data_IF_812183792896
#
_entry.id   IF_812183792896
#
_cell.length_a   1.000
_cell.length_b   1.000
_cell.length_c   1.000
_cell.angle_alpha   90.00
_cell.angle_beta   90.00
_cell.angle_gamma   90.00
#
_symmetry.space_group_name_H-M   'P 1'
#
loop_
_entity.id
_entity.type
_entity.pdbx_description
1 polymer ?
#
# COMPACT_ATOMS: atom_id res chain seq x y z
N UNK A 1 57.48 -43.23 43.96
CA UNK A 1 56.79 -42.21 45.01
C UNK A 1 56.20 -41.19 43.25
N UNK A 2 54.75 -41.84 43.38
CA UNK A 2 53.60 -40.98 43.41
C UNK A 2 53.66 -39.67 43.89
N UNK A 3 52.76 -39.04 42.27
CA UNK A 3 51.39 -38.21 43.03
C UNK A 3 51.39 -37.54 41.22
N UNK A 4 50.68 -37.65 40.79
CA UNK A 4 48.87 -36.93 40.96
C UNK A 4 49.21 -35.45 39.70
N UNK A 5 48.10 -35.93 38.60
CA UNK A 5 46.46 -35.63 38.30
C UNK A 5 46.83 -34.30 37.86
N UNK A 6 46.45 -33.93 36.69
CA UNK A 6 45.08 -33.14 36.26
C UNK A 6 44.75 -33.16 35.19
N UNK A 7 44.24 -33.66 34.71
CA UNK A 7 43.92 -33.91 33.13
C UNK A 7 42.53 -32.69 32.82
N UNK A 8 42.90 -31.41 32.78
CA UNK A 8 41.61 -30.86 32.40
C UNK A 8 40.55 -30.86 31.12
N UNK A 9 40.14 -31.44 31.35
CA UNK A 9 38.79 -32.34 30.35
C UNK A 9 38.22 -30.62 29.66
N UNK A 10 38.44 -30.09 28.90
CA UNK A 10 37.79 -29.10 27.96
C UNK A 10 36.33 -29.54 27.25
N UNK A 11 35.42 -29.53 27.85
CA UNK A 11 34.54 -30.14 26.76
C UNK A 11 34.15 -28.55 25.47
N UNK A 12 33.59 -29.99 24.30
CA UNK A 12 33.05 -29.15 23.14
C UNK A 12 32.05 -27.34 24.18
N UNK A 13 32.36 -26.34 23.59
CA UNK A 13 31.38 -25.70 23.45
C UNK A 13 30.40 -25.21 22.47
N UNK A 14 29.25 -26.57 22.28
CA UNK A 14 28.02 -26.33 21.42
C UNK A 14 27.98 -24.89 21.56
N UNK A 15 28.29 -23.89 20.35
CA UNK A 15 28.09 -22.36 20.00
C UNK A 15 26.64 -22.52 18.89
N UNK A 16 25.61 -23.49 19.23
CA UNK A 16 24.41 -23.13 18.51
C UNK A 16 24.20 -22.01 19.16
N UNK A 17 24.10 -20.67 18.27
CA UNK A 17 24.02 -19.68 18.10
C UNK A 17 22.43 -19.85 17.47
N UNK A 18 21.39 -20.43 18.30
CA UNK A 18 20.05 -20.40 17.60
C UNK A 18 19.75 -18.82 16.88
N UNK A 19 19.82 -18.15 16.08
CA UNK A 19 19.33 -17.38 15.52
C UNK A 19 17.57 -17.50 15.81
N UNK A 20 17.40 -17.10 16.87
CA UNK A 20 16.05 -16.59 16.75
C UNK A 20 15.54 -15.51 15.81
N UNK A 21 15.43 -16.16 14.59
CA UNK A 21 14.71 -15.42 14.16
C UNK A 21 13.53 -14.86 14.53
N UNK A 22 14.02 -13.31 14.64
CA UNK A 22 12.51 -12.52 15.20
C UNK A 22 11.96 -12.75 14.40
N UNK A 23 10.28 -13.27 14.98
CA UNK A 23 9.08 -13.61 13.74
C UNK A 23 9.15 -12.43 13.31
N UNK A 24 9.46 -12.21 11.83
CA UNK A 24 9.70 -11.14 11.14
C UNK A 24 8.44 -10.23 10.76
N UNK A 25 8.41 -9.38 10.74
CA UNK A 25 7.61 -7.67 10.90
C UNK A 25 6.44 -8.13 9.56
N UNK A 26 7.25 -9.19 8.52
CA UNK A 26 6.33 -8.78 7.10
C UNK A 26 6.00 -10.46 6.68
N UNK A 27 5.64 -11.28 7.81
CA UNK A 27 4.35 -12.47 8.04
C UNK A 27 3.20 -12.10 8.19
N UNK A 28 2.34 -10.93 8.33
CA UNK A 28 1.56 -10.61 8.22
C UNK A 28 0.81 -10.23 6.62
N UNK A 29 -0.87 -10.50 6.87
CA UNK A 29 -1.23 -10.01 5.50
C UNK A 29 -1.02 -8.43 5.34
N UNK A 30 -0.73 -8.80 3.72
CA UNK A 30 -0.44 -7.23 3.05
C UNK A 30 -1.85 -6.48 3.13
N UNK A 31 -1.46 -5.33 3.44
CA UNK A 31 -2.32 -3.86 3.67
C UNK A 31 -2.22 -3.02 2.97
N UNK A 32 -3.09 -2.00 2.83
CA UNK A 32 -3.04 -0.88 2.05
C UNK A 32 -2.09 0.18 2.32
N UNK A 33 -1.76 0.29 3.80
CA UNK A 33 -0.43 0.72 4.18
C UNK A 33 0.90 0.26 3.39
N UNK A 34 0.99 -0.76 3.03
CA UNK A 34 2.25 -1.42 2.44
C UNK A 34 2.57 -0.77 1.15
N UNK A 35 1.15 -0.45 0.22
CA UNK A 35 0.99 -0.49 -1.07
C UNK A 35 1.44 1.37 -1.27
N UNK A 36 0.73 2.07 -0.18
CA UNK A 36 0.63 3.66 -0.41
C UNK A 36 1.87 4.04 0.18
N UNK A 37 2.45 4.73 -1.04
CA UNK A 37 3.56 5.83 -0.29
C UNK A 37 3.77 6.94 0.29
N UNK A 38 3.99 7.41 1.63
CA UNK A 38 3.54 8.15 2.25
C UNK A 38 3.87 9.49 1.48
N UNK A 39 4.55 9.90 0.60
CA UNK A 39 4.01 11.31 -0.23
C UNK A 39 3.18 10.86 -1.19
N UNK A 40 2.24 10.31 -1.22
CA UNK A 40 1.54 10.12 -2.73
C UNK A 40 0.48 11.09 -2.62
N UNK A 41 0.04 11.84 -1.53
CA UNK A 41 -0.46 13.29 -1.53
C UNK A 41 0.04 14.74 -2.17
N UNK A 42 1.34 14.16 -2.23
CA UNK A 42 2.60 15.30 -2.92
C UNK A 42 2.35 14.81 -4.59
N UNK A 43 2.96 13.68 -4.44
CA UNK A 43 3.07 13.12 -6.08
C UNK A 43 1.86 13.37 -6.92
N UNK A 44 0.54 13.22 -5.91
CA UNK A 44 -0.67 13.55 -6.90
C UNK A 44 -1.05 15.19 -7.11
N UNK A 45 -0.50 15.81 -5.93
CA UNK A 45 -0.28 17.63 -6.70
C UNK A 45 0.73 18.04 -7.69
N UNK A 46 1.31 17.01 -8.03
CA UNK A 46 2.45 17.20 -9.35
C UNK A 46 1.68 17.00 -10.28
N UNK A 47 0.36 16.44 -10.85
CA UNK A 47 -0.31 16.45 -12.06
C UNK A 47 -1.14 18.06 -12.23
N UNK A 48 -1.08 17.91 -13.36
CA UNK A 48 -1.60 19.30 -14.41
C UNK A 48 -3.29 19.62 -13.37
N UNK A 49 -3.58 17.88 -13.28
CA UNK A 49 -5.46 18.35 -13.33
C UNK A 49 -6.16 17.41 -12.22
N UNK A 50 -6.96 17.98 -11.56
CA UNK A 50 -8.03 17.31 -10.43
C UNK A 50 -9.73 17.11 -11.17
N UNK A 51 -10.33 16.44 -10.49
CA UNK A 51 -11.88 16.78 -10.54
C UNK A 51 -12.53 17.57 -9.62
N UNK A 52 -13.42 18.43 -10.36
CA UNK A 52 -14.35 18.96 -9.55
C UNK A 52 -15.93 18.62 -9.93
N UNK A 53 -17.09 19.23 -8.93
CA UNK A 53 -18.26 19.36 -9.67
C UNK A 53 -18.61 20.25 -10.18
N UNK A 54 -19.35 20.01 -11.36
CA UNK A 54 -19.73 21.18 -12.10
C UNK A 54 -21.18 20.75 -12.53
N UNK A 55 -21.78 21.96 -12.23
CA UNK A 55 -23.51 21.63 -12.68
C UNK A 55 -24.03 23.00 -13.94
N UNK A 56 -23.81 22.44 -14.95
CA UNK A 56 -23.60 23.33 -16.11
C UNK A 56 -25.26 23.24 -16.42
N UNK A 57 -25.96 22.44 -16.04
CA UNK A 57 -27.51 22.19 -16.63
C UNK A 57 -28.06 21.87 -15.45
N UNK A 58 -27.80 21.96 -13.74
CA UNK A 58 -28.77 21.43 -13.25
C UNK A 58 -28.15 19.89 -12.75
N UNK A 59 -27.69 19.24 -13.54
CA UNK A 59 -27.24 17.93 -13.07
C UNK A 59 -25.55 17.97 -12.02
N UNK A 60 -25.42 17.39 -11.59
CA UNK A 60 -23.79 17.32 -10.93
C UNK A 60 -23.08 16.48 -11.73
N UNK A 61 -22.36 16.72 -12.50
CA UNK A 61 -21.01 16.57 -13.33
C UNK A 61 -19.66 16.03 -12.69
N UNK A 62 -18.90 15.52 -13.04
CA UNK A 62 -17.54 15.80 -12.25
C UNK A 62 -16.76 16.28 -13.45
N UNK A 63 -15.99 17.65 -13.87
CA UNK A 63 -15.00 18.12 -14.48
C UNK A 63 -13.87 18.15 -14.29
N UNK A 64 -12.84 17.40 -15.50
CA UNK A 64 -11.51 17.71 -15.02
C UNK A 64 -11.21 19.12 -15.15
N UNK A 65 -9.98 19.63 -14.11
CA UNK A 65 -9.96 21.06 -14.52
C UNK A 65 -7.85 21.01 -13.80
N UNK A 66 -7.45 22.22 -14.54
CA UNK A 66 -6.11 22.26 -13.92
C UNK A 66 -6.48 22.88 -12.65
N UNK A 67 -5.12 22.22 -12.06
CA UNK A 67 -4.64 21.96 -10.38
C UNK A 67 -4.12 23.59 -10.09
N UNK A 68 -4.91 24.33 -9.17
CA UNK A 68 -4.33 25.60 -8.69
C UNK A 68 -2.95 25.55 -8.52
N UNK A 69 -1.94 26.55 -8.72
CA UNK A 69 -0.53 26.60 -8.49
C UNK A 69 -0.39 26.75 -6.77
N UNK A 70 -1.12 27.18 -6.14
CA UNK A 70 -1.44 27.32 -4.33
C UNK A 70 -1.66 25.60 -3.95
N UNK A 71 -2.09 24.97 -4.58
CA UNK A 71 -2.45 23.46 -4.44
C UNK A 71 -0.52 22.97 -4.70
N UNK A 72 -0.47 22.93 -5.53
CA UNK A 72 0.96 22.67 -6.47
C UNK A 72 2.21 22.91 -5.35
N UNK A 73 1.70 24.17 -5.13
CA UNK A 73 3.19 24.37 -4.02
C UNK A 73 2.99 24.21 -2.89
N UNK A 74 2.23 24.25 -2.15
CA UNK A 74 1.90 23.80 -0.77
C UNK A 74 1.69 22.45 -0.67
N UNK A 75 1.69 21.50 -1.85
CA UNK A 75 1.18 20.36 -1.16
C UNK A 75 0.05 19.82 -0.59
N UNK A 76 -0.54 20.51 -0.29
CA UNK A 76 -1.80 20.65 0.67
C UNK A 76 -3.63 20.44 -0.21
N UNK A 77 -4.13 19.66 0.17
CA UNK A 77 -5.10 18.55 -0.43
C UNK A 77 -6.39 20.07 -0.11
N UNK A 78 -7.19 20.69 -0.91
CA UNK A 78 -8.19 21.70 0.23
C UNK A 78 -9.74 20.23 0.27
N UNK A 79 -10.22 20.83 1.69
CA UNK A 79 -10.99 20.58 2.26
C UNK A 79 -12.13 20.26 1.55
N UNK A 80 -12.71 18.97 1.66
CA UNK A 80 -14.21 18.50 0.77
C UNK A 80 -13.47 17.28 -0.41
N UNK A 81 -11.49 17.55 -0.48
CA UNK A 81 -11.20 16.91 -1.91
C UNK A 81 -10.11 15.90 -1.17
N UNK A 82 -9.95 14.69 -1.72
CA UNK A 82 -9.08 13.36 -1.24
C UNK A 82 -8.24 13.21 -2.56
N UNK A 83 -7.48 12.41 -2.43
CA UNK A 83 -6.38 11.80 -3.44
C UNK A 83 -7.05 9.89 -3.69
N UNK A 84 -7.60 10.10 -4.90
CA UNK A 84 -8.12 8.76 -5.15
C UNK A 84 -6.93 7.99 -5.99
N UNK A 85 -6.72 6.78 -6.13
CA UNK A 85 -5.83 5.64 -6.82
C UNK A 85 -7.09 5.11 -8.02
N UNK A 86 -6.33 5.77 -9.00
CA UNK A 86 -7.67 5.12 -10.35
C UNK A 86 -7.39 3.66 -10.42
N UNK A 87 -6.19 2.51 -10.39
CA UNK A 87 -6.04 1.54 -9.67
C UNK A 87 -6.12 1.27 -7.94
N UNK A 88 -7.09 0.93 -7.40
CA UNK A 88 -7.33 0.90 -5.96
C UNK A 88 -5.73 -0.10 -5.29
N UNK A 89 -5.66 0.23 -4.35
CA UNK A 89 -4.52 -0.83 -3.76
C UNK A 89 -5.34 -2.09 -3.46
N UNK A 90 -6.69 -1.80 -2.52
CA UNK A 90 -7.63 -2.64 -2.36
C UNK A 90 -7.43 -3.92 -3.43
N UNK A 91 -7.45 -3.49 -4.79
CA UNK A 91 -8.28 -4.56 -5.95
C UNK A 91 -7.02 -4.97 -6.21
N UNK A 92 -5.39 -4.32 -5.98
CA UNK A 92 -4.07 -5.34 -6.36
C UNK A 92 -3.97 -6.40 -5.18
N UNK A 93 -4.71 -5.56 -3.69
CA UNK A 93 -4.60 -6.97 -2.54
C UNK A 93 -5.25 -7.82 -2.32
N UNK A 94 -7.03 -7.86 -3.44
CA UNK A 94 -7.47 -8.68 -3.95
C UNK A 94 -7.53 -9.68 -5.01
N UNK A 95 -6.26 -9.32 -5.68
CA UNK A 95 -5.76 -9.96 -7.25
C UNK A 95 -4.65 -10.77 -6.61
N UNK A 96 -3.91 -10.20 -5.74
CA UNK A 96 -2.79 -11.24 -4.80
C UNK A 96 -3.69 -12.47 -3.97
N UNK A 97 -4.58 -11.84 -3.15
CA UNK A 97 -5.38 -13.05 -2.37
C UNK A 97 -5.55 -13.65 -3.67
N UNK A 98 -6.43 -13.67 -4.47
CA UNK A 98 -7.13 -14.99 -5.60
C UNK A 98 -5.96 -15.50 -6.43
N UNK A 99 -4.81 -14.93 -6.26
CA UNK A 99 -3.72 -15.85 -6.87
C UNK A 99 -2.90 -16.86 -5.79
N UNK A 100 -3.80 -16.75 -4.29
CA UNK A 100 -2.59 -17.54 -3.56
C UNK A 100 -1.72 -16.67 -2.47
N UNK A 101 -1.69 -15.34 -2.98
CA UNK A 101 -0.44 -14.41 -2.45
C UNK A 101 -1.15 -13.55 -1.32
N UNK A 102 -0.97 -14.05 -0.37
CA UNK A 102 -1.48 -13.06 1.38
C UNK A 102 -0.79 -12.31 2.01
N UNK A 103 0.88 -12.82 1.97
CA UNK A 103 1.54 -11.56 2.90
C UNK A 103 3.19 -11.26 1.95
N UNK A 104 3.72 -10.28 2.13
CA UNK A 104 4.80 -9.66 1.55
C UNK A 104 5.53 -10.66 1.35
N UNK A 105 6.52 -11.34 2.16
CA UNK A 105 7.11 -12.59 1.79
C UNK A 105 7.00 -13.18 0.98
N UNK A 106 5.72 -13.51 0.51
CA UNK A 106 5.23 -14.30 -0.54
C UNK A 106 5.71 -13.76 -1.82
N UNK A 107 5.87 -12.19 -2.07
CA UNK A 107 6.32 -11.98 -3.23
C UNK A 107 7.79 -11.38 -3.35
N UNK A 108 8.77 -11.79 -4.72
CA UNK A 108 9.89 -11.59 -5.06
C UNK A 108 9.85 -10.08 -4.53
N UNK A 109 10.80 -9.51 -3.82
CA UNK A 109 11.19 -8.22 -3.28
C UNK A 109 10.92 -7.03 -4.60
N UNK A 110 11.48 -7.40 -5.47
CA UNK A 110 11.66 -6.43 -6.78
C UNK A 110 10.08 -5.98 -7.19
N UNK A 111 9.37 -7.89 -7.49
CA UNK A 111 7.79 -7.58 -7.68
C UNK A 111 6.95 -6.61 -6.54
N UNK A 112 7.26 -6.62 -5.14
CA UNK A 112 6.82 -5.67 -4.70
C UNK A 112 6.86 -4.31 -4.59
N UNK A 113 7.97 -4.20 -4.88
CA UNK A 113 8.52 -2.64 -5.41
C UNK A 113 8.02 -2.23 -6.24
N UNK A 114 8.41 -3.16 -8.03
CA UNK A 114 7.80 -2.43 -9.04
C UNK A 114 5.76 -2.62 -8.53
N UNK A 115 5.36 -3.31 -7.83
CA UNK A 115 3.47 -3.23 -7.55
C UNK A 115 3.57 -1.65 -6.76
N UNK A 116 4.03 -1.16 -5.51
CA UNK A 116 4.01 -0.16 -5.35
C UNK A 116 4.80 1.40 -5.86
N UNK A 117 5.76 1.10 -6.81
CA UNK A 117 6.28 2.04 -7.75
C UNK A 117 4.86 2.49 -8.67
N UNK A 118 4.37 1.58 -8.83
CA UNK A 118 3.15 1.53 -10.36
C UNK A 118 1.76 2.18 -9.67
N UNK A 119 2.15 1.60 -8.61
CA UNK A 119 0.33 2.03 -8.08
C UNK A 119 0.58 3.75 -7.07
N UNK A 120 1.71 4.28 -7.27
CA UNK A 120 2.08 5.82 -6.69
C UNK A 120 2.73 6.80 -7.74
N UNK A 121 2.81 5.88 -9.06
CA UNK A 121 3.02 6.76 -10.32
C UNK A 121 1.77 7.86 -10.60
N UNK A 122 2.19 9.16 -10.23
CA UNK A 122 1.44 10.06 -10.61
C UNK A 122 -0.08 10.06 -11.87
N UNK A 123 0.38 9.13 -12.65
CA UNK A 123 -0.92 8.55 -13.33
C UNK A 123 -1.59 8.26 -13.01
N UNK A 124 -1.38 7.31 -11.74
CA UNK A 124 -2.83 6.36 -10.95
C UNK A 124 -2.96 7.52 -9.93
N UNK A 125 -2.85 8.44 -10.04
CA UNK A 125 -3.18 9.65 -8.49
C UNK A 125 -4.55 10.26 -9.18
N UNK A 126 -5.37 10.70 -8.36
CA UNK A 126 -6.35 12.07 -8.95
C UNK A 126 -7.04 12.74 -7.41
N UNK A 127 -6.85 13.93 -7.32
CA UNK A 127 -7.34 15.24 -6.62
C UNK A 127 -8.85 14.65 -7.08
N UNK A 128 -9.39 14.43 -5.89
CA UNK A 128 -11.24 14.33 -6.39
C UNK A 128 -11.87 14.60 -5.14
N UNK A 129 -12.96 15.09 -5.46
CA UNK A 129 -14.37 15.23 -4.49
C UNK A 129 -14.45 13.96 -3.72
N UNK A 130 -14.26 14.19 -2.34
CA UNK A 130 -14.57 12.95 -1.42
C UNK A 130 -15.43 12.36 -1.53
N UNK A 131 -16.96 12.80 -1.48
CA UNK A 131 -18.32 11.83 -1.78
C UNK A 131 -17.68 10.58 -3.34
N UNK A 132 -16.95 11.25 -4.30
CA UNK A 132 -16.86 10.76 -5.09
C UNK A 132 -15.81 9.41 -4.79
N UNK A 133 -15.36 10.00 -4.26
CA UNK A 133 -13.92 8.73 -3.33
C UNK A 133 -14.50 7.28 -2.90
N UNK A 134 -15.68 7.96 -1.82
CA UNK A 134 -16.57 6.92 -1.44
C UNK A 134 -17.43 6.68 -1.55
N UNK A 135 -17.90 7.07 -2.91
CA UNK A 135 -19.31 6.26 -3.87
C UNK A 135 -18.16 4.80 -4.26
N UNK A 136 -16.76 4.99 -4.95
CA UNK A 136 -16.09 3.98 -5.83
C UNK A 136 -15.88 2.76 -4.33
N UNK A 137 -15.28 3.94 -3.54
CA UNK A 137 -14.84 2.62 -1.94
C UNK A 137 -15.90 1.57 -1.69
N UNK A 138 -17.57 2.10 -1.94
CA UNK A 138 -18.55 1.21 -1.56
C UNK A 138 -19.01 0.41 -2.44
N UNK A 139 -18.90 0.65 -3.81
CA UNK A 139 -18.84 -0.13 -5.07
C UNK A 139 -17.66 -0.92 -5.37
N UNK A 140 -16.46 -0.44 -4.72
CA UNK A 140 -15.36 -2.03 -5.05
C UNK A 140 -15.81 -3.01 -3.57
N UNK A 141 -16.11 -2.70 -2.74
CA UNK A 141 -16.54 -3.28 -1.14
C UNK A 141 -17.70 -4.36 -2.02
N UNK A 142 -18.58 -3.95 -2.35
CA UNK A 142 -19.73 -4.45 -2.68
C UNK A 142 -19.27 -5.22 -3.97
N UNK A 143 -18.58 -4.71 -4.81
CA UNK A 143 -17.88 -5.87 -5.75
C UNK A 143 -17.11 -7.37 -5.51
N UNK A 144 -16.47 -6.69 -4.32
CA UNK A 144 -15.53 -7.80 -3.66
C UNK A 144 -16.56 -9.20 -2.88
N UNK A 145 -17.68 -8.26 -2.08
CA UNK A 145 -18.63 -9.08 -1.23
C UNK A 145 -18.98 -10.42 -2.04
N UNK A 146 -19.70 -9.74 -3.43
CA UNK A 146 -20.52 -10.31 -4.43
C UNK A 146 -19.43 -11.97 -4.93
N UNK A 147 -18.18 -11.27 -4.97
CA UNK A 147 -17.35 -12.21 -5.60
C UNK A 147 -16.83 -13.44 -4.78
N UNK A 148 -17.02 -13.35 -3.32
CA UNK A 148 -16.75 -14.24 -2.59
C UNK A 148 -17.83 -15.08 -2.06
N UNK A 149 -19.21 -14.79 -2.12
CA UNK A 149 -20.34 -15.13 -2.68
C UNK A 149 -20.32 -16.26 -3.39
N UNK A 150 -20.19 -16.29 -4.68
CA UNK A 150 -19.59 -17.26 -5.58
C UNK A 150 -19.27 -18.38 -5.64
N UNK A 151 -18.37 -18.38 -4.81
CA UNK A 151 -17.40 -19.75 -4.75
C UNK A 151 -17.34 -20.49 -3.60
#
# INVERSE_FOLDING_TARGET
MFSSRLKAVLKPVSFAQTFSKSANALDRPIRREDLVHPDHVKMATEKDTMFVYAEPSGNVELKEVPIPDQIKESGVIPEGYTVDFIASPERVIFALERAGVTTIEQLPEETFHEIRATLNQPSNLSIVPTPIYQLKRAAEEKSHHEIQQKK
#
